data_IF_479133883565
#
_entry.id   IF_479133883565
#
_cell.length_a   1.000
_cell.length_b   1.000
_cell.length_c   1.000
_cell.angle_alpha   90.00
_cell.angle_beta   90.00
_cell.angle_gamma   90.00
#
_symmetry.space_group_name_H-M   'P 1'
#
loop_
_entity.id
_entity.type
_entity.pdbx_description
1 polymer ?
#
# COMPACT_ATOMS: atom_id res chain seq x y z
N UNK A 1 4.78 8.62 8.19
CA UNK A 1 5.25 8.21 7.08
C UNK A 1 4.11 7.34 6.40
N UNK A 2 4.11 5.97 7.60
CA UNK A 2 2.70 5.61 6.59
C UNK A 2 0.99 6.21 6.81
N UNK A 3 1.00 7.37 6.88
CA UNK A 3 -0.23 8.16 6.61
C UNK A 3 0.01 9.19 5.29
N UNK A 4 1.21 9.31 5.19
CA UNK A 4 1.50 10.37 3.99
C UNK A 4 1.23 9.47 2.35
N UNK A 5 0.15 10.09 2.15
CA UNK A 5 -0.51 10.00 0.18
C UNK A 5 -0.09 8.45 0.09
N UNK A 6 1.07 8.29 -1.05
CA UNK A 6 1.39 6.95 -1.90
C UNK A 6 2.12 6.33 -0.53
N UNK A 7 2.91 6.31 0.56
CA UNK A 7 3.08 5.28 1.15
C UNK A 7 1.82 4.68 1.81
N UNK A 8 0.64 5.50 2.02
CA UNK A 8 -0.30 4.82 2.77
C UNK A 8 -1.08 3.92 2.13
N UNK A 9 -1.02 3.92 0.32
CA UNK A 9 -1.53 3.22 -0.20
C UNK A 9 -0.56 1.86 -0.41
N UNK A 10 0.50 2.37 -0.52
CA UNK A 10 1.24 0.97 -0.16
C UNK A 10 1.24 0.06 0.63
N UNK A 11 1.27 0.98 1.65
CA UNK A 11 1.14 0.14 3.24
C UNK A 11 -0.40 -0.16 3.41
N UNK A 12 -1.20 -0.26 3.13
CA UNK A 12 -2.51 -0.45 3.01
C UNK A 12 -2.60 -1.85 2.30
N UNK A 13 -2.16 -1.56 0.99
CA UNK A 13 -2.51 -2.46 0.43
C UNK A 13 -1.49 -4.29 1.06
N UNK A 14 -0.08 -3.45 1.95
CA UNK A 14 0.06 -5.09 2.41
C UNK A 14 -0.28 -5.54 3.84
N UNK A 15 -0.54 -4.39 4.46
CA UNK A 15 -1.91 -4.55 5.40
C UNK A 15 -3.10 -5.24 5.12
N UNK A 16 -3.34 -5.12 4.14
CA UNK A 16 -5.00 -5.75 3.70
C UNK A 16 -4.21 -7.40 3.49
N UNK A 17 -3.47 -7.54 2.78
CA UNK A 17 -3.24 -8.85 2.40
C UNK A 17 -2.28 -9.79 3.47
N UNK A 18 -1.94 -8.73 4.76
CA UNK A 18 -1.10 -9.90 5.53
C UNK A 18 -2.68 -10.18 6.88
N UNK A 19 -3.27 -9.10 7.19
CA UNK A 19 -4.79 -9.34 7.77
C UNK A 19 -5.56 -11.28 7.19
N UNK A 20 -5.27 -10.79 5.67
CA UNK A 20 -6.33 -11.57 5.36
C UNK A 20 -5.53 -13.33 5.62
N UNK A 21 -4.24 -13.20 4.99
CA UNK A 21 -3.23 -14.48 5.56
C UNK A 21 -3.02 -14.56 7.11
N UNK A 22 -3.28 -13.82 8.14
CA UNK A 22 -3.47 -13.57 9.27
C UNK A 22 -4.68 -14.52 9.94
N UNK A 23 -6.19 -14.35 9.09
CA UNK A 23 -6.97 -14.58 9.68
C UNK A 23 -7.46 -16.12 8.62
N UNK A 24 -6.35 -16.55 7.65
CA UNK A 24 -7.14 -17.52 6.14
C UNK A 24 -5.85 -18.65 6.75
N UNK A 25 -4.58 -18.61 7.43
CA UNK A 25 -3.85 -19.66 7.38
C UNK A 25 -2.62 -19.63 8.83
N UNK A 26 -2.71 -20.63 9.36
CA UNK A 26 -1.69 -20.94 10.89
C UNK A 26 -0.55 -20.89 9.96
N UNK A 27 -0.45 -19.33 10.20
CA UNK A 27 1.42 -19.32 9.71
C UNK A 27 1.57 -18.43 11.18
N UNK A 28 2.87 -18.95 11.06
CA UNK A 28 4.38 -17.87 11.95
C UNK A 28 4.35 -16.19 11.68
N UNK A 29 4.07 -15.44 12.56
CA UNK A 29 3.71 -14.13 12.40
C UNK A 29 4.79 -13.38 11.42
N UNK A 30 6.17 -13.68 11.36
CA UNK A 30 7.42 -14.07 10.25
C UNK A 30 6.92 -14.36 9.07
N UNK A 31 6.52 -15.06 8.91
CA UNK A 31 6.15 -15.94 7.61
C UNK A 31 5.20 -15.32 6.90
N UNK A 32 3.98 -14.76 7.74
CA UNK A 32 2.58 -14.35 7.49
C UNK A 32 3.26 -13.08 7.12
N UNK A 33 4.45 -12.11 7.23
CA UNK A 33 4.94 -10.86 6.92
C UNK A 33 5.80 -11.35 5.97
N UNK A 34 6.40 -12.02 5.75
CA UNK A 34 7.28 -12.17 4.09
C UNK A 34 6.00 -12.75 3.45
N UNK A 35 5.66 -13.86 3.29
CA UNK A 35 4.71 -14.18 2.30
C UNK A 35 3.42 -12.94 1.75
N UNK A 36 3.07 -12.08 2.46
CA UNK A 36 1.95 -10.69 2.88
C UNK A 36 3.02 -9.83 1.93
N UNK A 37 4.11 -9.88 1.87
CA UNK A 37 5.19 -8.78 1.44
C UNK A 37 5.33 -9.31 -0.10
N UNK A 38 5.54 -10.29 0.00
CA UNK A 38 6.28 -10.78 -1.50
C UNK A 38 4.81 -11.07 -2.36
N UNK A 39 3.63 -11.05 -1.77
CA UNK A 39 2.30 -10.71 -2.85
C UNK A 39 2.35 -9.09 -3.32
N UNK A 40 2.30 -8.23 -2.11
CA UNK A 40 2.75 -6.84 -2.63
C UNK A 40 3.43 -6.43 -3.09
N UNK A 41 4.66 -6.98 -3.53
CA UNK A 41 5.84 -6.86 -4.47
C UNK A 41 5.18 -7.60 -5.67
N UNK A 42 4.43 -8.45 -5.94
CA UNK A 42 3.88 -8.83 -6.81
C UNK A 42 3.10 -8.47 -7.33
N UNK A 43 1.92 -7.54 -6.79
CA UNK A 43 0.75 -6.98 -7.16
C UNK A 43 1.76 -5.23 -7.51
N UNK A 44 2.39 -4.91 -7.15
CA UNK A 44 3.06 -3.91 -7.40
C UNK A 44 3.65 -3.98 -8.61
N UNK A 45 4.49 -4.95 -9.17
CA UNK A 45 5.72 -5.30 -10.40
C UNK A 45 4.00 -5.30 -11.23
N UNK A 46 3.25 -6.48 -11.27
CA UNK A 46 2.30 -6.13 -11.76
C UNK A 46 1.52 -5.02 -12.95
N UNK A 47 1.39 -4.32 -11.84
CA UNK A 47 0.66 -3.03 -12.04
C UNK A 47 2.13 -1.93 -12.65
N UNK A 48 3.52 -1.98 -13.07
CA UNK A 48 4.34 -1.57 -13.44
C UNK A 48 4.56 -0.50 -12.60
N UNK A 49 4.50 -0.57 -11.41
CA UNK A 49 4.63 0.60 -10.47
C UNK A 49 6.19 0.25 -9.55
N UNK A 50 6.64 1.13 -8.92
CA UNK A 50 8.01 0.88 -7.74
C UNK A 50 7.25 0.73 -6.64
N UNK A 51 8.15 0.08 -5.87
CA UNK A 51 7.93 -0.33 -4.48
C UNK A 51 7.94 0.63 -3.49
N UNK A 52 7.29 1.27 -2.97
CA UNK A 52 7.68 2.49 -2.13
C UNK A 52 7.88 1.77 -0.64
N UNK A 53 6.78 0.47 -0.52
CA UNK A 53 7.18 0.18 1.19
C UNK A 53 8.04 -1.05 1.00
N UNK A 54 9.16 -0.91 1.93
CA UNK A 54 10.39 -1.96 2.13
C UNK A 54 9.75 -3.14 3.26
N UNK A 55 10.61 -4.09 3.04
CA UNK A 55 10.19 -5.29 4.11
C UNK A 55 10.12 -5.03 5.06
N UNK A 56 11.55 -3.86 5.70
CA UNK A 56 11.66 -3.47 7.10
C UNK A 56 10.31 -2.45 7.62
N UNK A 57 10.01 -1.68 6.80
CA UNK A 57 8.87 -0.89 7.08
C UNK A 57 7.60 -1.68 7.10
N UNK A 58 7.76 -2.98 6.14
CA UNK A 58 5.96 -3.70 6.44
C UNK A 58 6.50 -4.28 7.55
N UNK A 59 7.28 -4.73 8.28
CA UNK A 59 7.48 -5.68 9.67
C UNK A 59 6.99 -4.30 10.70
N UNK A 60 7.75 -3.50 10.88
CA UNK A 60 7.34 -2.21 11.30
C UNK A 60 6.18 -1.55 11.22
N UNK A 61 5.01 -1.91 10.12
CA UNK A 61 3.85 -1.58 10.26
C UNK A 61 2.95 -2.37 11.20
N UNK A 62 3.42 -3.96 10.90
CA UNK A 62 2.75 -5.06 11.49
C UNK A 62 2.92 -4.35 13.05
N UNK A 63 4.41 -4.50 13.79
CA UNK A 63 4.48 -3.98 14.77
C UNK A 63 3.69 -2.68 15.74
N UNK A 64 3.68 -1.98 14.77
CA UNK A 64 2.63 -0.70 15.10
C UNK A 64 1.19 -1.10 15.13
N UNK A 65 0.39 -2.01 14.43
CA UNK A 65 -0.80 -2.49 14.77
C UNK A 65 -1.25 -3.30 15.88
N UNK A 66 0.04 -4.50 16.01
CA UNK A 66 0.54 -5.06 17.55
C UNK A 66 0.31 -4.32 18.68
N UNK A 67 0.70 -3.35 18.77
CA UNK A 67 0.63 -1.87 19.81
C UNK A 67 -0.62 -1.18 19.24
N UNK A 68 -1.38 -1.40 18.68
CA UNK A 68 -2.63 -0.70 18.65
C UNK A 68 -2.44 0.66 18.30
N UNK A 69 -1.06 1.18 17.60
CA UNK A 69 -1.26 2.41 17.09
C UNK A 69 -1.38 2.90 15.91
N UNK A 70 -1.63 1.94 14.73
CA UNK A 70 -2.59 2.31 13.77
C UNK A 70 -3.31 0.92 13.51
N UNK A 71 -4.33 1.08 12.20
CA UNK A 71 -5.12 0.69 11.94
C UNK A 71 -5.83 0.35 10.60
N UNK A 72 -6.46 -0.43 10.52
CA UNK A 72 -7.21 0.17 9.07
C UNK A 72 -8.27 0.38 9.08
N UNK A 73 -8.85 1.34 8.53
CA UNK A 73 -10.17 2.34 8.49
C UNK A 73 -10.86 2.28 6.70
N UNK A 74 -12.27 1.66 6.58
CA UNK A 74 -12.65 1.62 5.70
C UNK A 74 -13.29 3.36 5.17
N UNK A 75 -12.55 3.63 3.97
CA UNK A 75 -13.04 4.67 3.00
C UNK A 75 -14.91 4.56 3.20
N UNK A 76 -15.22 5.94 3.58
CA UNK A 76 -16.54 6.35 2.95
C UNK A 76 -17.16 5.91 1.52
N UNK A 77 -16.42 6.43 0.48
CA UNK A 77 -16.54 6.48 -0.37
C UNK A 77 -15.99 5.10 -1.81
N UNK A 78 -15.12 4.34 -1.09
CA UNK A 78 -14.75 3.36 -2.07
C UNK A 78 -14.98 1.84 -1.46
N UNK A 79 -14.63 2.14 0.35
CA UNK A 79 -15.45 0.97 1.28
C UNK A 79 -13.76 0.42 1.21
N UNK A 80 -12.35 0.60 0.28
CA UNK A 80 -11.13 0.18 0.67
C UNK A 80 -10.38 0.38 1.54
N UNK A 81 -10.12 -0.59 2.51
CA UNK A 81 -9.63 -0.22 3.83
C UNK A 81 -8.03 0.48 3.82
N UNK A 82 -7.64 1.22 4.51
CA UNK A 82 -6.43 1.90 4.67
C UNK A 82 -5.56 2.53 6.22
N UNK A 83 -4.63 2.38 6.03
CA UNK A 83 -3.62 2.54 7.42
C UNK A 83 -4.17 3.92 7.93
N UNK A 84 -4.72 3.96 9.01
CA UNK A 84 -5.04 5.25 10.16
C UNK A 84 -4.39 4.98 11.49
N UNK A 85 -4.34 6.04 11.99
CA UNK A 85 -4.39 6.09 13.67
C UNK A 85 -5.40 5.70 14.10
N UNK A 86 -5.32 4.80 15.75
CA UNK A 86 -6.34 4.51 15.86
C UNK A 86 -7.07 4.89 16.65
N UNK A 87 -7.19 5.52 17.00
CA UNK A 87 -7.79 6.91 17.96
C UNK A 87 -7.82 8.02 17.40
N UNK A 88 -8.11 7.90 15.86
CA UNK A 88 -8.51 9.22 14.87
C UNK A 88 -9.89 9.21 15.02
N UNK A 89 -10.65 10.15 14.50
CA UNK A 89 -12.14 10.41 14.34
C UNK A 89 -12.27 10.10 13.02
N UNK A 90 -12.48 8.58 12.47
CA UNK A 90 -13.09 8.17 11.40
C UNK A 90 -14.11 7.98 10.17
N UNK A 91 -15.33 8.57 11.34
CA UNK A 91 -16.59 8.50 10.71
C UNK A 91 -16.74 8.83 9.56
N UNK A 92 -16.48 9.78 8.59
CA UNK A 92 -15.88 10.22 7.74
C UNK A 92 -14.63 10.26 7.00
N UNK A 93 -13.88 9.10 7.35
CA UNK A 93 -13.05 9.01 6.51
C UNK A 93 -12.92 8.45 4.88
N UNK A 94 -12.02 9.35 4.02
CA UNK A 94 -11.99 9.47 2.72
C UNK A 94 -10.10 9.37 2.59
N UNK A 95 -10.13 8.01 1.80
CA UNK A 95 -8.64 7.75 1.31
C UNK A 95 -8.17 8.51 0.02
N UNK A 96 -6.75 8.91 0.34
CA UNK A 96 -6.19 9.50 -0.92
C UNK A 96 -6.46 9.15 -2.04
N UNK A 97 -6.85 8.11 -2.48
CA UNK A 97 -7.01 7.75 -3.89
C UNK A 97 -8.63 8.45 -4.00
N UNK A 98 -9.57 8.87 -3.40
CA UNK A 98 -10.57 8.84 -3.69
C UNK A 98 -10.51 10.95 -3.33
N UNK A 99 -9.84 11.45 -2.48
CA UNK A 99 -9.69 12.53 -2.82
C UNK A 99 -7.99 12.95 -2.97
N UNK A 100 -7.44 12.46 -3.72
CA UNK A 100 -5.92 12.91 -3.94
C UNK A 100 -5.45 14.10 -3.67
N UNK A 101 -4.34 14.12 -2.82
CA UNK A 101 -3.96 15.80 -2.58
C UNK A 101 -3.41 16.33 -4.15
N UNK A 102 -3.24 17.93 -3.62
CA UNK A 102 -2.91 18.68 -5.06
C UNK A 102 -1.46 18.54 -5.68
N UNK A 103 -0.33 17.08 -5.01
CA UNK A 103 0.26 16.90 -5.55
C UNK A 103 0.92 15.61 -6.14
N UNK A 104 -0.69 15.19 -6.44
CA UNK A 104 -1.10 13.97 -7.03
C UNK A 104 -0.24 13.82 -7.80
N UNK A 105 0.22 12.79 -8.39
CA UNK A 105 1.61 12.02 -10.00
C UNK A 105 2.59 13.42 -10.13
N UNK A 106 2.92 13.84 -9.55
CA UNK A 106 4.51 15.22 -9.23
C UNK A 106 5.54 13.76 -9.27
N UNK A 107 5.54 12.85 -8.79
CA UNK A 107 6.62 11.62 -8.85
C UNK A 107 7.57 11.55 -10.08
N UNK A 108 8.65 10.84 -10.53
CA UNK A 108 9.36 11.05 -11.65
C UNK A 108 8.43 10.05 -12.85
N UNK A 109 7.83 10.83 -13.84
CA UNK A 109 7.64 10.01 -14.15
C UNK A 109 8.84 9.62 -15.31
N UNK A 110 9.92 8.52 -15.56
CA UNK A 110 10.61 8.34 -16.17
C UNK A 110 9.93 8.04 -17.19
N UNK A 111 9.46 8.62 -18.10
CA UNK A 111 9.11 8.85 -19.57
C UNK A 111 10.39 8.07 -20.53
N UNK A 112 10.10 6.44 -20.63
CA UNK A 112 10.80 5.89 -21.26
C UNK A 112 10.42 6.39 -22.83
N UNK A 113 10.67 7.29 -23.18
CA UNK A 113 10.75 7.24 -25.00
C UNK A 113 11.02 5.91 -25.80
N UNK A 114 10.15 5.52 -26.16
CA UNK A 114 10.33 4.79 -27.19
C UNK A 114 10.47 5.47 -28.48
N UNK A 115 12.12 5.42 -29.23
CA UNK A 115 12.41 5.66 -30.47
C UNK A 115 11.05 5.27 -31.38
N UNK A 116 11.35 5.92 -32.55
CA UNK A 116 10.79 5.65 -33.44
C UNK A 116 11.43 4.17 -34.28
N UNK A 117 10.67 3.05 -34.89
CA UNK A 117 11.16 2.27 -35.26
C UNK A 117 11.10 2.91 -36.52
N UNK A 118 11.93 3.00 -37.83
CA UNK A 118 11.90 3.92 -39.20
C UNK A 118 11.99 2.33 -39.68
N UNK A 119 10.86 1.56 -40.38
CA UNK A 119 10.54 0.57 -41.24
C UNK A 119 10.50 1.51 -42.80
N UNK A 120 10.86 1.36 -43.50
CA UNK A 120 11.71 1.58 -44.48
C UNK A 120 11.63 0.35 -45.87
N UNK A 121 10.62 -0.38 -46.24
CA UNK A 121 10.89 -1.24 -47.57
C UNK A 121 11.18 0.13 -48.71
#
# INVERSE_FOLDING_TARGET
WFMTWQPNIHSSLFLNMYEYLDKTSELEEIDGIIKAYELYLEQIRAQGLEPLLSVTRAWRLVKFVDAGMVTLTSCSKCNGKFVTHTFELTKNYVCGLCEPPARAGKGKAQVQQAGPTDLVH
#
